data_IF_827754931887
#
_entry.id   IF_827754931887
#
_cell.length_a   1.000
_cell.length_b   1.000
_cell.length_c   1.000
_cell.angle_alpha   90.00
_cell.angle_beta   90.00
_cell.angle_gamma   90.00
#
_symmetry.space_group_name_H-M   'P 1'
#
loop_
_entity.id
_entity.type
_entity.pdbx_description
1 polymer ?
#
# COMPACT_ATOMS: atom_id res chain seq x y z
N UNK A 1 -0.02 -2.91 6.91
CA UNK A 1 -1.56 -2.80 6.34
C UNK A 1 -1.46 -3.24 5.47
N UNK A 2 -2.02 -3.94 4.64
CA UNK A 2 -1.91 -4.43 3.46
C UNK A 2 -2.76 -3.42 2.02
N UNK A 3 -1.88 -3.31 1.33
CA UNK A 3 -2.53 -2.76 -0.24
C UNK A 3 -2.09 -3.52 -1.31
N UNK A 4 -3.68 -3.33 -1.84
CA UNK A 4 -3.51 -4.28 -3.33
C UNK A 4 -3.68 -3.19 -4.36
N UNK A 5 -4.06 -1.89 -4.13
CA UNK A 5 -3.41 -0.57 -5.33
C UNK A 5 -2.47 -0.71 -5.74
N UNK A 6 -1.83 -0.85 -6.42
CA UNK A 6 -0.33 -0.47 -7.21
C UNK A 6 -0.49 1.56 -7.52
N UNK A 7 -1.48 2.27 -7.76
CA UNK A 7 -1.54 3.22 -7.40
C UNK A 7 -1.48 3.83 -6.04
N UNK A 8 -2.48 2.99 -5.16
CA UNK A 8 -2.34 3.88 -3.77
C UNK A 8 -0.35 3.78 -3.22
N UNK A 9 -0.06 2.11 -3.49
CA UNK A 9 1.40 2.45 -3.51
C UNK A 9 2.08 3.03 -3.63
N UNK A 10 2.37 3.34 -5.14
CA UNK A 10 2.76 4.43 -5.70
C UNK A 10 3.00 6.01 -5.13
N UNK A 11 1.55 6.31 -4.72
CA UNK A 11 1.25 7.53 -4.25
C UNK A 11 2.09 7.27 -2.67
N UNK A 12 1.89 6.28 -1.92
CA UNK A 12 2.14 6.35 -0.60
C UNK A 12 4.01 6.18 -0.61
N UNK A 13 4.46 5.56 -1.29
CA UNK A 13 5.60 5.36 -1.56
C UNK A 13 6.98 6.89 -2.32
N UNK A 14 5.95 7.52 -2.98
CA UNK A 14 6.38 9.22 -3.21
C UNK A 14 6.30 9.79 -1.94
N UNK A 15 5.32 9.04 -1.29
CA UNK A 15 4.91 10.28 0.65
C UNK A 15 6.29 9.97 1.45
N UNK A 16 7.00 9.04 1.03
CA UNK A 16 8.21 8.36 2.01
C UNK A 16 8.09 7.45 2.63
N UNK A 17 6.59 6.61 2.10
CA UNK A 17 6.68 5.59 3.46
C UNK A 17 7.05 4.57 2.40
N UNK A 18 7.92 3.26 3.32
CA UNK A 18 8.72 2.33 2.93
C UNK A 18 7.66 1.52 2.92
N UNK A 19 8.12 0.65 1.99
CA UNK A 19 7.19 -0.64 1.20
C UNK A 19 8.46 -1.75 2.41
N UNK A 20 7.53 -2.44 3.17
CA UNK A 20 8.09 -3.47 3.85
C UNK A 20 8.71 -5.05 2.99
N UNK A 21 7.58 -5.14 2.36
CA UNK A 21 7.34 -5.67 1.22
C UNK A 21 6.16 -6.31 0.13
N UNK A 22 6.46 -6.78 -1.04
CA UNK A 22 5.35 -7.44 -1.88
C UNK A 22 5.15 -8.90 -2.17
N UNK A 23 3.78 -9.14 -2.06
CA UNK A 23 3.46 -10.50 -2.31
C UNK A 23 2.44 -10.54 -3.30
N UNK A 24 2.45 -12.01 -3.70
CA UNK A 24 1.45 -11.98 -4.92
C UNK A 24 0.08 -12.60 -4.08
N UNK A 25 -1.25 -11.85 -4.86
CA UNK A 25 -2.23 -12.51 -4.17
C UNK A 25 -2.73 -13.99 -4.71
N UNK A 26 -3.12 -14.88 -3.57
CA UNK A 26 -3.12 -16.10 -3.63
C UNK A 26 -3.86 -16.52 -4.52
N UNK A 27 -5.28 -15.26 -4.56
CA UNK A 27 -6.88 -16.10 -5.16
C UNK A 27 -6.43 -15.24 -6.96
N UNK A 28 -5.81 -14.63 -6.69
CA UNK A 28 -5.79 -13.90 -8.17
C UNK A 28 -4.64 -13.36 -8.58
N UNK A 29 -3.47 -13.94 -9.42
CA UNK A 29 -2.24 -14.10 -9.82
C UNK A 29 -1.95 -12.62 -10.23
N UNK A 30 -2.54 -12.21 -10.71
CA UNK A 30 -2.65 -11.14 -11.41
C UNK A 30 -2.65 -9.69 -10.44
N UNK A 31 -3.15 -9.90 -9.16
CA UNK A 31 -2.76 -8.32 -8.49
C UNK A 31 -1.67 -9.05 -7.66
N UNK A 32 -0.84 -8.12 -7.44
CA UNK A 32 0.49 -7.49 -6.42
C UNK A 32 -0.35 -6.98 -5.12
N UNK A 33 0.33 -7.87 -3.81
CA UNK A 33 -0.01 -7.18 -2.37
C UNK A 33 0.86 -6.17 -2.06
N UNK A 34 1.00 -5.21 -1.30
CA UNK A 34 1.64 -4.47 -0.98
C UNK A 34 1.64 -4.34 0.23
N UNK A 35 2.60 -4.77 1.11
CA UNK A 35 3.00 -4.54 2.57
C UNK A 35 3.49 -3.30 3.24
N UNK A 36 2.87 -2.67 3.59
CA UNK A 36 3.48 -1.44 4.27
C UNK A 36 3.32 -1.42 5.76
N UNK A 37 4.82 -1.04 6.62
CA UNK A 37 4.63 -0.42 8.10
C UNK A 37 3.43 -0.09 8.42
N UNK A 38 2.68 -0.84 9.14
CA UNK A 38 1.64 0.16 10.03
C UNK A 38 2.01 1.33 10.73
N UNK A 39 1.36 2.33 10.44
CA UNK A 39 2.00 3.81 11.23
C UNK A 39 0.50 4.68 11.02
N UNK A 40 0.62 5.45 12.22
CA UNK A 40 -0.81 6.41 12.29
C UNK A 40 -0.46 7.39 10.60
N UNK A 41 0.23 7.61 10.37
CA UNK A 41 0.81 8.97 9.44
C UNK A 41 0.82 8.07 8.15
N UNK A 42 0.62 6.97 7.75
CA UNK A 42 0.02 6.23 6.80
C UNK A 42 -1.16 5.94 6.55
N UNK A 43 -1.98 5.42 7.86
CA UNK A 43 -3.48 5.84 8.11
C UNK A 43 -4.00 6.88 7.85
N UNK A 44 -3.66 8.18 7.98
CA UNK A 44 -3.98 9.56 7.65
C UNK A 44 -3.67 9.91 5.97
N UNK A 45 -2.77 9.02 5.51
CA UNK A 45 -2.54 9.48 4.32
C UNK A 45 -3.22 8.78 3.30
N UNK A 46 -4.00 7.25 3.68
CA UNK A 46 -4.62 6.86 3.00
C UNK A 46 -6.06 7.16 2.96
N UNK A 47 -6.51 7.61 4.41
CA UNK A 47 -8.23 8.65 4.32
C UNK A 47 -7.67 9.77 3.28
N UNK A 48 -7.27 10.17 3.14
CA UNK A 48 -6.22 11.62 2.64
C UNK A 48 -6.80 10.89 0.82
N UNK A 49 -6.51 9.75 0.66
CA UNK A 49 -6.19 8.99 -0.87
C UNK A 49 -7.19 8.40 -1.20
N UNK A 50 -8.75 8.68 -0.02
CA UNK A 50 -9.75 7.84 -0.10
C UNK A 50 -10.92 8.79 -0.63
N UNK A 51 -10.58 9.87 -0.10
CA UNK A 51 -11.15 11.16 -0.74
C UNK A 51 -11.40 11.44 -2.47
#
# INVERSE_FOLDING_TARGET
MVIYSQKLMAKLVLKGFVLQGMGKNSNDKHKNVFYFKDSEELRKAMDELKQ
#
